data_IF_661922863985
#
_entry.id   IF_661922863985
#
_cell.length_a   1.000
_cell.length_b   1.000
_cell.length_c   1.000
_cell.angle_alpha   90.00
_cell.angle_beta   90.00
_cell.angle_gamma   90.00
#
_symmetry.space_group_name_H-M   'P 1'
#
loop_
_entity.id
_entity.type
_entity.pdbx_description
1 polymer ?
#
# COMPACT_ATOMS: atom_id res chain seq x y z
N UNK A 1 -2.56 -32.92 0.03
CA UNK A 1 -4.12 -32.08 0.03
C UNK A 1 -3.49 -30.48 -0.79
N UNK A 2 -4.50 -29.63 -1.16
CA UNK A 2 -4.30 -28.81 -1.78
C UNK A 2 -4.49 -27.62 -0.80
N UNK A 3 -3.21 -26.68 -0.89
CA UNK A 3 -3.50 -25.74 0.08
C UNK A 3 -4.63 -24.69 -0.65
N UNK A 4 -5.97 -24.42 -0.19
CA UNK A 4 -7.08 -23.17 -0.62
C UNK A 4 -7.02 -22.38 0.22
N UNK A 5 -5.65 -21.74 -0.28
CA UNK A 5 -5.30 -20.29 0.66
C UNK A 5 -6.20 -19.37 0.23
N UNK A 6 -6.86 -19.03 1.24
CA UNK A 6 -8.26 -17.58 0.82
C UNK A 6 -7.37 -16.73 0.12
N UNK A 7 -7.97 -16.76 -1.15
CA UNK A 7 -7.08 -15.35 -2.24
C UNK A 7 -8.49 -14.21 -1.97
N UNK A 8 -7.24 -13.32 -1.61
CA UNK A 8 -8.28 -11.81 -1.62
C UNK A 8 -8.36 -11.66 -3.46
N UNK A 9 -9.42 -11.30 -3.23
CA UNK A 9 -10.10 -10.58 -4.57
C UNK A 9 -9.80 -8.50 -4.61
N UNK A 10 -10.33 -8.26 -5.94
CA UNK A 10 -9.95 -6.32 -5.77
C UNK A 10 -11.45 -6.43 -5.80
N UNK A 11 -11.75 -5.35 -4.77
CA UNK A 11 -13.08 -4.94 -4.86
C UNK A 11 -13.17 -3.05 -4.60
N UNK A 12 -14.39 -2.78 -4.24
CA UNK A 12 -14.21 -1.20 -4.00
C UNK A 12 -14.45 -0.88 -2.67
N UNK A 13 -14.18 0.11 -1.72
CA UNK A 13 -14.34 0.30 -0.25
C UNK A 13 -15.79 0.74 0.14
N UNK A 14 -16.84 0.69 -0.61
CA UNK A 14 -18.41 1.01 -0.57
C UNK A 14 -19.05 -0.43 -0.33
N UNK A 15 -18.71 -1.30 -1.01
CA UNK A 15 -18.87 -2.56 -0.91
C UNK A 15 -18.18 -3.44 0.37
N UNK A 16 -17.40 -2.85 1.17
CA UNK A 16 -16.97 -3.29 2.69
C UNK A 16 -16.95 -2.35 3.54
N UNK A 17 -18.37 -1.47 3.32
CA UNK A 17 -18.04 -0.38 4.60
C UNK A 17 -16.89 0.49 5.16
N UNK A 18 -15.96 0.81 4.12
CA UNK A 18 -14.89 1.94 4.26
C UNK A 18 -15.23 2.88 3.38
N UNK A 19 -14.81 4.19 3.87
CA UNK A 19 -14.92 4.97 3.13
C UNK A 19 -13.98 5.65 1.92
N UNK A 20 -13.89 6.04 0.92
CA UNK A 20 -13.00 6.41 -0.09
C UNK A 20 -12.09 7.33 -0.03
N UNK A 21 -12.42 8.53 0.68
CA UNK A 21 -11.67 9.65 1.21
C UNK A 21 -11.36 9.03 2.16
N UNK A 22 -11.62 8.77 3.16
CA UNK A 22 -10.51 8.34 3.95
C UNK A 22 -9.45 7.78 3.50
N UNK A 23 -9.23 6.85 2.97
CA UNK A 23 -8.14 5.85 1.88
C UNK A 23 -7.55 7.13 1.09
N UNK A 24 -8.06 8.12 0.95
CA UNK A 24 -7.15 8.97 -0.06
C UNK A 24 -6.20 9.76 0.85
N UNK A 25 -7.49 10.51 2.16
CA UNK A 25 -6.62 11.14 3.00
C UNK A 25 -5.57 10.34 3.46
N UNK A 26 -5.79 9.43 4.24
CA UNK A 26 -4.26 8.44 4.55
C UNK A 26 -2.95 8.13 3.15
N UNK A 27 -3.48 8.18 1.95
CA UNK A 27 -2.72 8.05 0.90
C UNK A 27 -1.95 9.75 1.11
N UNK A 28 -2.58 10.87 1.27
CA UNK A 28 -2.00 12.09 0.94
C UNK A 28 -0.81 12.09 2.05
N UNK A 29 -1.42 11.82 3.34
CA UNK A 29 -0.10 11.79 4.33
C UNK A 29 0.83 11.16 3.89
N UNK A 30 1.41 10.26 3.53
CA UNK A 30 1.94 9.60 2.68
C UNK A 30 2.90 10.02 1.89
N UNK A 31 1.87 10.73 0.77
CA UNK A 31 2.93 11.50 -0.07
C UNK A 31 3.05 12.79 0.51
N UNK A 32 3.12 13.32 1.27
CA UNK A 32 3.46 14.70 1.97
C UNK A 32 4.10 14.64 3.09
N UNK A 33 4.20 13.09 3.92
CA UNK A 33 5.59 12.76 4.14
C UNK A 33 6.76 12.11 3.19
N UNK A 34 6.86 11.70 1.88
CA UNK A 34 7.66 11.48 1.22
C UNK A 34 8.16 12.99 0.83
N UNK A 35 6.68 13.93 0.36
CA UNK A 35 7.65 15.25 -0.45
C UNK A 35 8.27 16.40 0.71
N UNK A 36 8.08 15.90 1.99
CA UNK A 36 8.61 16.87 2.93
C UNK A 36 10.22 15.63 3.52
N UNK A 37 10.50 14.95 2.73
CA UNK A 37 11.38 14.20 3.01
C UNK A 37 12.10 13.39 4.26
N UNK A 38 10.52 12.99 4.81
CA UNK A 38 10.60 12.74 6.18
C UNK A 38 10.64 10.92 6.51
N UNK A 39 10.29 10.40 5.34
CA UNK A 39 10.21 8.93 4.62
C UNK A 39 11.14 9.10 3.01
N UNK A 40 11.70 8.19 2.13
CA UNK A 40 11.96 8.16 1.22
C UNK A 40 10.87 6.83 0.39
N UNK A 41 10.07 6.26 0.82
CA UNK A 41 9.17 4.82 0.64
C UNK A 41 8.66 5.04 1.66
N UNK A 42 6.98 4.30 0.71
CA UNK A 42 5.95 3.88 1.30
C UNK A 42 5.10 3.33 0.57
N UNK A 43 4.37 1.74 1.03
CA UNK A 43 3.36 1.19 0.50
C UNK A 43 1.87 1.15 1.19
N UNK A 44 1.04 0.97 0.84
CA UNK A 44 -0.44 1.07 1.52
C UNK A 44 -1.16 0.13 0.61
N UNK A 45 -1.49 -0.74 1.85
CA UNK A 45 -2.41 -2.15 1.28
C UNK A 45 -3.52 -1.84 2.45
N UNK A 46 -4.93 -1.98 1.85
CA UNK A 46 -6.30 -2.19 2.84
C UNK A 46 -6.87 -3.24 2.02
N UNK A 47 -7.34 -4.23 3.07
CA UNK A 47 -7.91 -5.53 2.68
C UNK A 47 -9.12 -5.44 3.96
N UNK A 48 -10.12 -5.88 3.17
CA UNK A 48 -11.33 -5.94 4.21
C UNK A 48 -12.29 -7.01 3.95
N UNK A 49 -12.59 -8.14 4.41
CA UNK A 49 -14.03 -8.89 3.94
C UNK A 49 -13.33 -9.79 2.78
N UNK A 50 -12.23 -10.17 2.81
CA UNK A 50 -11.69 -10.76 1.66
C UNK A 50 -11.53 -10.21 0.39
N UNK A 51 -11.78 -9.04 0.18
CA UNK A 51 -11.06 -7.85 -0.51
C UNK A 51 -10.22 -6.33 -0.98
N UNK A 52 -9.00 -6.68 -1.55
CA UNK A 52 -8.26 -5.30 -1.76
C UNK A 52 -9.12 -4.20 -2.55
N UNK A 53 -9.40 -2.94 -1.28
CA UNK A 53 -10.01 -2.17 -1.61
C UNK A 53 -9.19 -1.07 -1.77
N UNK A 54 -7.48 -1.23 -1.51
CA UNK A 54 -6.65 0.36 -1.53
C UNK A 54 -5.19 -0.77 -1.94
N UNK A 55 -4.67 -0.08 -2.83
CA UNK A 55 -3.12 -0.65 -2.85
C UNK A 55 -1.95 0.49 -3.47
N UNK A 56 -1.64 1.01 -2.98
CA UNK A 56 -0.44 2.02 -3.69
C UNK A 56 0.68 2.15 -3.04
N UNK A 57 1.43 3.12 -3.93
CA UNK A 57 2.82 3.14 -3.98
C UNK A 57 3.01 4.24 -3.68
N UNK A 58 4.22 5.10 -2.79
CA UNK A 58 4.50 6.30 -2.74
C UNK A 58 6.17 6.58 -2.48
N UNK A 59 7.05 7.39 -3.40
CA UNK A 59 7.74 7.91 -3.71
C UNK A 59 9.03 6.71 -4.11
N UNK A 60 10.22 6.72 -4.11
CA UNK A 60 11.37 5.49 -4.16
C UNK A 60 11.75 4.49 -3.68
N UNK A 61 11.81 3.54 -4.57
CA UNK A 61 12.60 2.17 -3.84
C UNK A 61 14.12 2.85 -3.22
N UNK A 62 14.47 2.93 -3.77
CA UNK A 62 16.17 3.95 -4.09
C UNK A 62 16.56 4.85 -3.65
N UNK A 63 17.46 5.83 -3.03
CA UNK A 63 17.86 7.40 -3.28
C UNK A 63 18.64 7.71 -4.38
N UNK A 64 18.78 6.33 -5.61
CA UNK A 64 19.10 7.42 -6.43
C UNK A 64 18.84 7.75 -7.47
N UNK A 65 18.85 8.79 -8.21
CA UNK A 65 18.51 9.23 -9.48
C UNK A 65 18.00 7.66 -10.47
N UNK A 66 16.55 7.58 -11.16
CA UNK A 66 15.87 7.03 -11.77
C UNK A 66 15.75 5.53 -11.45
N UNK A 67 15.80 5.33 -9.47
CA UNK A 67 15.63 4.52 -8.93
C UNK A 67 13.90 4.21 -9.24
N UNK A 68 12.99 3.15 -9.16
CA UNK A 68 12.19 2.80 -9.30
C UNK A 68 10.70 3.47 -8.31
N UNK A 69 9.54 4.07 -8.90
CA UNK A 69 9.08 4.33 -8.10
C UNK A 69 8.70 2.76 -7.38
N UNK A 70 7.66 3.13 -6.10
CA UNK A 70 6.91 2.56 -5.38
C UNK A 70 5.36 2.18 -5.75
N UNK A 71 4.95 0.66 -5.72
CA UNK A 71 4.07 0.35 -6.44
C UNK A 71 3.38 -0.27 -4.66
N UNK A 72 1.94 -0.15 -5.13
CA UNK A 72 1.31 -0.94 -3.71
C UNK A 72 1.81 -2.50 -3.34
N UNK A 73 2.32 -3.22 -4.84
CA UNK A 73 2.77 -4.12 -4.63
C UNK A 73 4.62 -4.50 -4.56
N UNK A 74 5.27 -3.07 -4.18
CA UNK A 74 6.60 -3.38 -3.81
C UNK A 74 7.38 -3.86 -2.87
N UNK A 75 7.97 -5.18 -3.13
CA UNK A 75 8.82 -5.29 -1.67
C UNK A 75 9.98 -4.46 -1.29
N UNK A 76 9.58 -4.60 0.64
CA UNK A 76 10.22 -4.29 1.47
C UNK A 76 10.86 -5.26 2.24
N UNK A 77 12.38 -4.57 3.10
CA UNK A 77 12.71 -5.32 4.17
C UNK A 77 12.09 -5.10 4.87
N UNK A 78 11.39 -6.05 5.51
CA UNK A 78 10.62 -6.03 7.35
C UNK A 78 11.48 -6.10 8.18
N UNK A 79 12.72 -6.34 8.38
CA UNK A 79 13.42 -6.63 9.33
C UNK A 79 13.11 -7.92 10.58
N UNK A 80 12.72 -7.01 11.30
CA UNK A 80 12.21 -8.07 12.86
C UNK A 80 10.55 -7.88 12.52
N UNK A 81 10.01 -7.75 11.73
CA UNK A 81 8.63 -8.19 11.59
C UNK A 81 8.45 -9.90 11.57
N UNK A 82 8.91 -10.70 11.68
CA UNK A 82 8.68 -12.42 11.95
C UNK A 82 7.95 -12.67 13.22
#
# INVERSE_FOLDING_TARGET
MANDSPKLKKGEPAEVGMSAEGLELASDLLTEAVDAGSISAASLLVARCGSIIFSRGHGRLHPEAGAPSVEGGSVFLLASIT
#
